data_IF_570358141412
#
_entry.id   IF_570358141412
#
_cell.length_a   1.000
_cell.length_b   1.000
_cell.length_c   1.000
_cell.angle_alpha   90.00
_cell.angle_beta   90.00
_cell.angle_gamma   90.00
#
_symmetry.space_group_name_H-M   'P 1'
#
loop_
_entity.id
_entity.type
_entity.pdbx_description
1 polymer ?
#
# COMPACT_ATOMS: atom_id res chain seq x y z
N UNK A 1 -13.86 38.43 -4.27
CA UNK A 1 -13.92 36.67 -3.63
C UNK A 1 -15.34 36.91 -2.60
N UNK A 2 -16.63 36.79 -3.66
CA UNK A 2 -17.74 37.09 -2.09
C UNK A 2 -18.05 35.69 -1.87
N UNK A 3 -18.69 35.98 -0.66
CA UNK A 3 -19.35 34.83 0.33
C UNK A 3 -19.67 33.37 -0.49
N UNK A 4 -20.37 33.75 -1.95
CA UNK A 4 -20.52 32.26 -2.14
C UNK A 4 -19.43 31.27 -2.52
N UNK A 5 -18.27 32.35 -3.42
CA UNK A 5 -17.00 31.75 -3.46
C UNK A 5 -16.17 30.76 -2.09
N UNK A 6 -16.49 31.46 -0.87
CA UNK A 6 -16.30 30.79 -0.06
C UNK A 6 -16.96 29.98 0.65
N UNK A 7 -18.03 29.52 0.26
CA UNK A 7 -19.10 28.59 0.82
C UNK A 7 -18.95 26.99 -0.18
N UNK A 8 -18.47 27.47 -1.64
CA UNK A 8 -18.10 26.60 -2.65
C UNK A 8 -16.76 25.98 -2.24
N UNK A 9 -15.93 27.01 -1.42
CA UNK A 9 -14.29 26.05 -1.40
C UNK A 9 -14.61 25.13 0.11
N UNK A 10 -15.15 25.52 1.40
CA UNK A 10 -15.39 24.78 2.03
C UNK A 10 -16.13 24.08 1.88
N UNK A 11 -17.52 23.52 1.00
CA UNK A 11 -18.33 22.47 0.57
C UNK A 11 -16.89 21.68 -0.19
N UNK A 12 -16.33 21.85 -0.74
CA UNK A 12 -15.55 21.13 -1.49
C UNK A 12 -14.28 20.31 -0.61
N UNK A 13 -13.52 21.31 -0.36
CA UNK A 13 -12.72 20.72 1.14
C UNK A 13 -13.57 19.41 2.16
N UNK A 14 -14.68 19.72 2.49
CA UNK A 14 -15.46 18.77 3.42
C UNK A 14 -15.73 17.45 2.26
N UNK A 15 -16.38 17.85 1.31
CA UNK A 15 -15.95 16.69 0.57
C UNK A 15 -15.60 15.81 0.55
N UNK A 16 -13.81 16.10 0.16
CA UNK A 16 -12.67 15.74 -0.21
C UNK A 16 -11.86 14.98 1.37
N UNK A 17 -12.61 15.70 2.36
CA UNK A 17 -12.51 14.94 3.82
C UNK A 17 -13.11 13.94 3.95
N UNK A 18 -14.75 14.31 3.72
CA UNK A 18 -15.36 12.90 3.80
C UNK A 18 -15.17 11.53 2.79
N UNK A 19 -14.25 12.19 2.12
CA UNK A 19 -14.07 10.83 0.83
C UNK A 19 -12.46 10.36 1.13
N UNK A 20 -11.82 10.49 2.13
CA UNK A 20 -10.66 10.02 2.51
C UNK A 20 -11.03 9.07 3.87
N UNK A 21 -12.44 8.99 4.31
CA UNK A 21 -12.69 8.15 5.13
C UNK A 21 -13.07 6.14 4.54
N UNK A 22 -12.93 6.17 3.40
CA UNK A 22 -13.34 5.19 2.88
C UNK A 22 -12.60 4.42 1.71
N UNK A 23 -11.30 4.32 1.94
CA UNK A 23 -10.22 3.79 1.25
C UNK A 23 -9.12 3.16 2.11
N UNK A 24 -9.53 2.94 3.49
CA UNK A 24 -9.00 2.00 4.47
C UNK A 24 -9.63 0.71 4.21
N UNK A 25 -10.99 0.46 4.28
CA UNK A 25 -11.84 -0.80 4.64
C UNK A 25 -12.24 -1.63 3.17
N UNK A 26 -11.84 -0.87 2.15
CA UNK A 26 -12.53 -1.90 0.93
C UNK A 26 -11.79 -3.41 0.38
N UNK A 27 -10.39 -3.30 1.63
CA UNK A 27 -9.50 -4.83 0.93
C UNK A 27 -10.16 -5.73 2.24
N UNK A 28 -10.65 -4.88 3.69
CA UNK A 28 -10.87 -6.17 4.65
C UNK A 28 -12.27 -6.61 5.20
N UNK A 29 -13.07 -6.52 4.46
CA UNK A 29 -14.40 -6.68 4.66
C UNK A 29 -15.32 -7.53 3.95
N UNK A 30 -14.37 -8.92 3.94
CA UNK A 30 -15.07 -10.19 3.50
C UNK A 30 -14.57 -10.83 3.87
N UNK A 31 -15.53 -12.10 4.99
CA UNK A 31 -14.96 -13.70 5.16
C UNK A 31 -13.80 -13.58 6.29
N UNK A 32 -14.34 -13.51 7.40
CA UNK A 32 -14.16 -14.28 8.40
C UNK A 32 -15.24 -14.85 9.37
N UNK A 33 -15.38 -15.85 8.87
CA UNK A 33 -16.97 -16.45 10.22
C UNK A 33 -15.73 -17.31 10.98
N UNK A 34 -16.21 -17.55 12.07
CA UNK A 34 -15.74 -18.57 12.82
C UNK A 34 -14.31 -18.58 13.59
N UNK A 35 -13.66 -17.97 14.50
CA UNK A 35 -13.82 -18.78 15.91
C UNK A 35 -12.85 -17.80 16.44
N UNK A 36 -13.18 -17.48 17.92
CA UNK A 36 -12.65 -17.42 19.19
C UNK A 36 -11.02 -17.42 19.51
N UNK A 37 -10.13 -16.58 20.36
CA UNK A 37 -9.81 -16.47 21.69
C UNK A 37 -8.81 -15.27 21.76
N UNK A 38 -9.31 -14.82 23.28
CA UNK A 38 -8.67 -13.48 23.49
C UNK A 38 -7.25 -13.94 24.29
N UNK A 39 -6.00 -13.57 23.79
CA UNK A 39 -5.31 -12.91 24.75
C UNK A 39 -4.20 -11.63 24.70
N UNK A 40 -4.53 -10.91 24.97
CA UNK A 40 -3.29 -9.52 25.13
C UNK A 40 -1.97 -10.17 25.57
N UNK A 41 -0.54 -9.74 24.76
CA UNK A 41 0.58 -9.77 24.32
C UNK A 41 1.36 -9.08 23.66
N UNK A 42 1.66 -8.69 23.07
CA UNK A 42 2.98 -8.07 22.66
C UNK A 42 2.86 -8.29 21.29
N UNK A 43 2.27 -8.56 20.24
CA UNK A 43 2.50 -8.60 18.89
C UNK A 43 3.34 -8.04 18.35
N UNK A 44 4.77 -7.47 18.13
CA UNK A 44 5.24 -6.51 17.30
C UNK A 44 5.51 -6.93 16.10
N UNK A 45 5.01 -8.16 15.48
CA UNK A 45 4.58 -8.22 14.22
C UNK A 45 3.01 -8.41 13.86
N UNK A 46 2.51 -8.05 12.91
CA UNK A 46 1.64 -8.21 12.46
C UNK A 46 1.04 -9.70 10.95
N UNK A 47 0.85 -10.42 11.87
CA UNK A 47 0.70 -11.50 10.84
C UNK A 47 -0.14 -11.95 9.73
N UNK A 48 0.49 -11.63 8.64
CA UNK A 48 -0.23 -11.04 7.73
C UNK A 48 -0.11 -12.62 6.87
N UNK A 49 -0.99 -12.86 5.84
CA UNK A 49 -1.52 -13.80 4.73
C UNK A 49 -0.22 -13.64 3.68
N UNK A 50 0.08 -14.78 3.12
CA UNK A 50 1.73 -15.20 2.34
C UNK A 50 1.27 -14.08 1.11
N UNK A 51 0.43 -14.06 0.00
CA UNK A 51 0.43 -13.34 -0.60
C UNK A 51 0.63 -11.96 -0.41
N UNK A 52 0.21 -11.65 0.98
CA UNK A 52 0.10 -9.87 1.40
C UNK A 52 1.97 -9.85 1.70
N UNK A 53 2.29 -10.49 2.26
CA UNK A 53 3.82 -10.63 2.54
C UNK A 53 4.91 -10.21 1.61
N UNK A 54 4.09 -10.83 0.15
CA UNK A 54 5.01 -11.25 -0.91
C UNK A 54 4.99 -9.33 -1.79
N UNK A 55 3.56 -9.21 -1.62
CA UNK A 55 3.10 -8.10 -2.32
C UNK A 55 4.08 -6.75 -2.28
N UNK A 56 3.49 -6.90 -0.35
CA UNK A 56 4.43 -5.53 0.69
C UNK A 56 5.95 -5.90 -0.04
N UNK A 57 6.55 -7.15 -0.13
CA UNK A 57 8.21 -7.08 -0.07
C UNK A 57 8.19 -6.31 -1.45
N UNK A 58 7.40 -6.93 -2.92
CA UNK A 58 7.61 -6.84 -4.23
C UNK A 58 7.58 -5.17 -4.49
N UNK A 59 6.65 -4.26 -3.43
CA UNK A 59 6.35 -2.82 -3.67
C UNK A 59 7.89 -1.98 -2.86
N UNK A 60 8.79 -2.73 -1.84
CA UNK A 60 9.71 -2.49 -1.95
C UNK A 60 10.51 -1.64 -3.16
N UNK A 61 11.10 -0.44 -2.49
CA UNK A 61 12.18 0.33 -3.26
C UNK A 61 13.27 -0.44 -3.64
N UNK A 62 13.84 -1.35 -2.86
CA UNK A 62 15.10 -2.51 -2.73
C UNK A 62 14.82 -3.51 -4.21
N UNK A 63 13.54 -4.24 -3.86
CA UNK A 63 13.19 -5.07 -4.83
C UNK A 63 12.67 -4.32 -5.87
N UNK A 64 12.24 -3.13 -6.11
CA UNK A 64 12.23 -3.24 -7.61
C UNK A 64 13.39 -2.54 -8.13
N UNK A 65 14.25 -2.09 -7.53
CA UNK A 65 15.72 -1.83 -8.15
C UNK A 65 16.28 -3.02 -8.58
N UNK A 66 16.41 -3.50 -8.11
CA UNK A 66 16.86 -5.03 -8.38
C UNK A 66 16.41 -5.60 -9.15
N UNK A 67 15.07 -5.88 -9.41
CA UNK A 67 14.02 -6.36 -11.08
C UNK A 67 14.41 -5.66 -12.15
N UNK A 68 14.77 -4.51 -11.59
CA UNK A 68 14.61 -3.48 -13.01
C UNK A 68 16.20 -3.51 -13.48
N UNK A 69 17.25 -3.87 -12.35
CA UNK A 69 18.91 -4.31 -13.17
C UNK A 69 18.85 -5.69 -13.33
N UNK A 70 18.10 -6.95 -13.04
CA UNK A 70 18.10 -7.84 -13.66
C UNK A 70 17.68 -7.51 -14.66
N UNK A 71 16.26 -6.91 -15.27
CA UNK A 71 15.95 -6.76 -16.49
C UNK A 71 16.87 -6.10 -17.24
N UNK A 72 17.32 -5.11 -17.41
CA UNK A 72 18.37 -4.55 -18.46
C UNK A 72 19.71 -5.50 -18.19
N UNK A 73 19.70 -6.29 -17.70
CA UNK A 73 21.27 -7.29 -17.64
C UNK A 73 20.35 -8.49 -18.58
N UNK A 74 18.82 -8.54 -18.23
CA UNK A 74 18.86 -9.68 -19.57
C UNK A 74 18.61 -9.44 -20.39
N UNK A 75 18.02 -7.85 -21.31
CA UNK A 75 18.07 -7.54 -22.19
C UNK A 75 19.16 -7.25 -22.96
N UNK A 76 20.16 -6.89 -22.18
CA UNK A 76 21.84 -6.65 -23.06
C UNK A 76 22.95 -7.33 -21.98
N UNK A 77 23.12 -8.68 -21.92
CA UNK A 77 24.44 -9.39 -21.32
C UNK A 77 25.49 -9.08 -21.10
N UNK A 78 25.93 -8.02 -22.27
CA UNK A 78 27.58 -7.63 -22.52
C UNK A 78 27.49 -6.45 -21.96
N UNK A 79 26.32 -5.57 -21.50
CA UNK A 79 26.70 -3.52 -21.62
C UNK A 79 26.44 -3.82 -19.73
N UNK A 80 26.23 -4.44 -18.99
CA UNK A 80 26.09 -4.61 -17.85
C UNK A 80 27.41 -5.45 -16.94
N UNK A 81 28.09 -5.05 -16.33
CA UNK A 81 28.91 -5.66 -15.17
C UNK A 81 28.09 -5.98 -13.74
N UNK A 82 28.06 -7.30 -13.35
CA UNK A 82 27.23 -7.39 -11.76
C UNK A 82 27.76 -6.41 -11.09
N UNK A 83 26.70 -5.97 -9.97
CA UNK A 83 26.86 -5.46 -8.87
C UNK A 83 27.90 -6.18 -8.16
N UNK A 84 29.14 -6.31 -7.63
CA UNK A 84 29.51 -7.29 -6.60
C UNK A 84 29.18 -6.20 -5.03
#
# INVERSE_FOLDING_TARGET
>A
MGLRGLVVSVKTKLLLLRRRRNNSTIIVARHHSSSSSSSSSCSWYDKMKKSESTRIELRSRKAQKIIQQTLLFADSPHTASFPT
#
